data_IF_006611889954
#
_entry.id   IF_006611889954
#
_cell.length_a   1.000
_cell.length_b   1.000
_cell.length_c   1.000
_cell.angle_alpha   90.00
_cell.angle_beta   90.00
_cell.angle_gamma   90.00
#
_symmetry.space_group_name_H-M   'P 1'
#
loop_
_entity.id
_entity.type
_entity.pdbx_description
1 polymer ?
#
# COMPACT_ATOMS: atom_id res chain seq x y z
N UNK A 1 9.24 -40.47 -8.45
CA UNK A 1 8.34 -39.46 -8.59
C UNK A 1 8.11 -39.12 -7.06
N UNK A 2 8.27 -37.86 -6.54
CA UNK A 2 6.55 -36.82 -6.84
C UNK A 2 7.68 -35.35 -6.86
N UNK A 3 8.20 -34.89 -7.85
CA UNK A 3 8.19 -33.28 -7.67
C UNK A 3 6.81 -32.40 -7.70
N UNK A 4 6.82 -31.98 -6.50
CA UNK A 4 5.84 -30.96 -5.87
C UNK A 4 5.98 -29.75 -6.92
N UNK A 5 5.25 -29.51 -8.32
CA UNK A 5 5.42 -28.79 -8.99
C UNK A 5 4.48 -27.05 -7.72
N UNK A 6 5.74 -26.10 -7.77
CA UNK A 6 5.47 -24.84 -7.34
C UNK A 6 4.52 -24.07 -8.39
N UNK A 7 3.06 -24.02 -8.03
CA UNK A 7 2.64 -23.65 -8.75
C UNK A 7 2.84 -21.98 -8.61
N UNK A 8 2.69 -21.53 -9.72
CA UNK A 8 3.14 -20.39 -10.09
C UNK A 8 1.77 -19.83 -9.79
N UNK A 9 1.53 -19.03 -8.97
CA UNK A 9 0.45 -18.36 -9.05
C UNK A 9 0.38 -16.96 -10.03
N UNK A 10 -0.22 -17.09 -11.06
CA UNK A 10 0.02 -16.04 -12.27
C UNK A 10 -0.98 -15.08 -11.53
N UNK A 11 -0.79 -13.64 -10.86
CA UNK A 11 -0.94 -12.81 -10.44
C UNK A 11 -2.42 -12.68 -11.68
N UNK A 12 -3.48 -12.95 -11.26
CA UNK A 12 -4.79 -12.06 -12.03
C UNK A 12 -3.94 -10.68 -12.72
N UNK A 13 -4.12 -10.59 -13.98
CA UNK A 13 -4.11 -9.44 -15.10
C UNK A 13 -3.76 -7.99 -14.28
N UNK A 14 -2.11 -7.65 -13.98
CA UNK A 14 -2.26 -6.13 -13.17
C UNK A 14 -2.82 -5.83 -13.61
N UNK A 15 -2.95 -5.46 -15.00
CA UNK A 15 -4.21 -4.44 -15.60
C UNK A 15 -5.66 -4.09 -15.31
N UNK A 16 -6.24 -5.00 -13.80
CA UNK A 16 -7.53 -4.92 -13.51
C UNK A 16 -7.46 -4.84 -11.81
N UNK A 17 -6.36 -4.30 -10.93
CA UNK A 17 -6.11 -3.90 -9.89
C UNK A 17 -6.83 -2.55 -9.79
N UNK A 18 -7.86 -3.00 -8.84
CA UNK A 18 -9.22 -1.81 -9.12
C UNK A 18 -8.55 -0.85 -7.74
N UNK A 19 -8.42 -2.04 -6.53
CA UNK A 19 -7.75 -1.03 -4.90
C UNK A 19 -6.81 -1.94 -4.77
N UNK A 20 -6.23 -0.73 -4.00
CA UNK A 20 -4.86 -0.73 -3.47
C UNK A 20 -5.12 -0.26 -2.23
N UNK A 21 -4.43 -1.33 -0.81
CA UNK A 21 -4.22 -0.70 0.40
C UNK A 21 -2.25 -1.04 0.47
N UNK A 22 -1.95 0.38 0.67
CA UNK A 22 -0.59 0.44 1.15
C UNK A 22 -0.40 1.01 2.81
N UNK A 23 0.17 -0.40 3.47
CA UNK A 23 0.71 -0.24 4.85
C UNK A 23 1.87 0.48 4.85
N UNK A 24 1.45 1.46 5.12
CA UNK A 24 2.66 2.84 5.70
C UNK A 24 3.79 2.89 6.44
N UNK A 25 5.06 2.99 6.89
CA UNK A 25 5.84 2.99 7.83
C UNK A 25 5.13 3.65 9.12
N UNK A 26 5.80 2.86 10.18
CA UNK A 26 5.23 3.56 11.34
C UNK A 26 6.17 4.72 12.57
N UNK A 27 7.27 4.97 11.60
CA UNK A 27 8.07 5.76 11.63
C UNK A 27 8.13 6.91 10.46
N UNK A 28 8.02 8.27 11.60
CA UNK A 28 8.22 9.39 10.65
C UNK A 28 8.99 9.36 9.21
N UNK A 29 10.26 9.32 9.71
CA UNK A 29 11.63 9.28 9.11
C UNK A 29 10.97 8.14 7.69
N UNK A 30 11.18 7.15 8.05
CA UNK A 30 10.60 6.21 7.27
C UNK A 30 9.70 6.36 6.15
N UNK A 31 8.43 6.94 6.41
CA UNK A 31 7.40 6.83 6.05
C UNK A 31 7.99 8.25 4.83
N UNK A 32 8.35 9.33 4.85
CA UNK A 32 8.98 10.41 4.43
C UNK A 32 9.78 9.79 3.20
N UNK A 33 10.48 8.36 3.72
CA UNK A 33 11.47 8.02 2.71
C UNK A 33 10.77 7.10 1.85
N UNK A 34 9.67 6.90 2.22
CA UNK A 34 8.49 5.75 1.25
C UNK A 34 8.07 6.50 0.17
N UNK A 35 7.70 7.97 0.20
CA UNK A 35 6.73 8.73 -0.45
C UNK A 35 7.73 8.87 -1.46
N UNK A 36 8.46 8.53 -2.30
CA UNK A 36 9.17 8.05 -3.96
C UNK A 36 8.07 6.88 -4.65
N UNK A 37 8.23 5.86 -3.75
CA UNK A 37 7.69 4.33 -3.92
C UNK A 37 6.39 4.67 -4.41
N UNK A 38 5.38 5.02 -3.11
CA UNK A 38 3.75 5.46 -3.36
C UNK A 38 3.60 6.36 -4.81
N UNK A 39 4.30 7.35 -4.99
CA UNK A 39 4.19 8.01 -5.97
C UNK A 39 4.06 7.23 -7.28
N UNK A 40 5.20 6.48 -7.52
CA UNK A 40 5.55 5.39 -8.48
C UNK A 40 4.59 4.52 -8.54
N UNK A 41 4.10 3.83 -7.55
CA UNK A 41 2.63 3.41 -7.58
C UNK A 41 1.23 3.50 -7.81
N UNK A 42 1.17 4.99 -7.63
CA UNK A 42 0.55 6.03 -8.66
C UNK A 42 0.24 5.73 -9.96
N UNK A 43 1.79 6.09 -10.23
CA UNK A 43 1.76 6.48 -11.81
C UNK A 43 2.20 5.19 -12.61
N UNK A 44 2.24 3.97 -11.78
CA UNK A 44 1.94 2.73 -12.22
C UNK A 44 0.57 2.40 -12.14
N UNK A 45 -0.52 2.83 -11.67
CA UNK A 45 -1.72 2.17 -11.33
C UNK A 45 -2.78 3.34 -11.03
N UNK A 46 -2.37 4.47 -11.98
CA UNK A 46 -3.34 5.45 -11.86
C UNK A 46 -4.97 5.50 -11.99
N UNK A 47 -5.43 4.33 -12.29
CA UNK A 47 -6.94 3.89 -12.06
C UNK A 47 -7.34 3.10 -10.93
N UNK A 48 -6.02 3.00 -10.17
CA UNK A 48 -6.90 1.94 -8.66
C UNK A 48 -6.79 3.12 -7.57
N UNK A 49 -7.87 2.83 -7.06
CA UNK A 49 -7.79 3.37 -5.51
C UNK A 49 -7.21 2.99 -4.41
N UNK A 50 -6.45 4.19 -4.31
CA UNK A 50 -5.18 3.92 -3.29
C UNK A 50 -5.58 4.50 -2.15
N UNK A 51 -5.26 3.52 -1.40
CA UNK A 51 -6.05 3.55 0.06
C UNK A 51 -4.37 3.91 1.05
N UNK A 52 -3.82 4.70 1.79
CA UNK A 52 -2.73 4.61 2.54
C UNK A 52 -3.51 4.26 3.87
N UNK A 53 -2.45 3.21 4.77
CA UNK A 53 -3.03 3.01 6.62
C UNK A 53 -1.62 2.93 6.98
N UNK A 54 -1.76 4.40 7.71
CA UNK A 54 -0.67 5.00 8.80
C UNK A 54 -0.65 4.91 10.05
N UNK A 55 0.16 4.78 11.01
CA UNK A 55 -0.70 5.50 12.55
C UNK A 55 -0.87 6.81 12.30
N UNK A 56 -1.48 7.32 13.53
CA UNK A 56 -2.27 8.55 13.94
C UNK A 56 -0.91 9.63 13.85
N UNK A 57 -0.25 9.48 14.22
CA UNK A 57 1.19 10.84 14.37
C UNK A 57 1.87 10.56 13.22
N UNK A 58 1.48 9.86 12.07
CA UNK A 58 2.72 9.69 10.71
C UNK A 58 1.30 10.48 9.64
N UNK A 59 -0.35 10.30 9.92
CA UNK A 59 -1.28 10.70 8.99
C UNK A 59 -0.93 12.10 7.91
N UNK A 60 -0.97 13.00 9.21
CA UNK A 60 -0.03 14.73 9.01
C UNK A 60 0.37 14.58 8.08
N UNK A 61 0.92 14.09 7.65
CA UNK A 61 2.58 13.56 6.32
C UNK A 61 1.12 13.44 5.03
N UNK A 62 0.49 13.06 4.78
CA UNK A 62 -0.54 12.11 3.60
C UNK A 62 -1.65 13.08 3.56
N UNK A 63 -2.01 14.00 4.51
CA UNK A 63 -3.47 14.72 4.47
C UNK A 63 -4.10 15.35 3.35
N UNK A 64 -3.08 15.88 2.33
CA UNK A 64 -3.24 16.46 1.00
C UNK A 64 -2.11 15.70 0.10
N UNK A 65 -1.85 14.51 -0.15
CA UNK A 65 -0.90 13.53 -0.61
C UNK A 65 -2.02 13.35 -2.01
N UNK A 66 -1.29 13.88 -3.41
CA UNK A 66 -2.39 13.56 -4.24
C UNK A 66 -2.27 12.37 -5.02
N UNK A 67 -1.66 11.10 -4.52
CA UNK A 67 -0.97 10.12 -5.10
C UNK A 67 -1.88 9.17 -3.97
N UNK A 68 -2.61 9.36 -3.19
CA UNK A 68 -3.31 8.50 -2.24
C UNK A 68 -4.92 8.96 -2.12
N UNK A 69 -5.84 8.35 -2.20
CA UNK A 69 -7.22 8.45 -2.51
C UNK A 69 -7.92 8.58 -0.89
N UNK A 70 -7.35 7.73 -0.12
CA UNK A 70 -8.27 7.44 1.07
C UNK A 70 -6.60 7.39 2.28
N UNK A 71 -7.07 7.76 3.28
CA UNK A 71 -5.67 8.02 4.10
C UNK A 71 -6.74 7.52 5.49
N UNK A 72 -6.28 6.04 5.66
CA UNK A 72 -6.81 5.56 7.15
C UNK A 72 -5.55 5.19 8.58
N UNK A 73 -5.99 5.91 9.38
CA UNK A 73 -5.42 5.56 10.77
C UNK A 73 -5.72 4.85 11.97
N UNK A 74 -5.04 3.92 11.84
CA UNK A 74 -5.74 2.82 13.37
C UNK A 74 -4.39 2.83 14.42
N UNK A 75 -4.26 3.28 15.68
CA UNK A 75 -3.81 3.05 17.09
C UNK A 75 -3.05 1.78 16.94
N UNK A 76 -3.84 0.53 17.32
CA UNK A 76 -3.04 -0.31 17.53
C UNK A 76 -2.64 -1.50 16.22
N UNK A 77 -1.60 -2.37 16.11
CA UNK A 77 -1.51 -3.21 14.71
C UNK A 77 -2.97 -3.95 14.72
N UNK A 78 -3.81 -4.01 13.74
CA UNK A 78 -4.60 -5.13 14.11
C UNK A 78 -3.75 -6.33 13.40
N UNK A 79 -3.41 -7.21 14.55
CA UNK A 79 -3.09 -8.57 14.29
C UNK A 79 -4.03 -8.93 13.26
N UNK A 80 -3.86 -9.64 12.02
CA UNK A 80 -4.32 -10.53 11.53
C UNK A 80 -4.15 -11.72 12.32
N UNK A 81 -5.39 -11.78 13.26
CA UNK A 81 -5.50 -13.10 14.65
C UNK A 81 -7.08 -13.84 13.91
#
# INVERSE_FOLDING_TARGET
MHRSAVRSKVLPNVMRLEKILIRGPNWVGDAVLAIPAMKADREHLPHAETTLLVRPWVAGLFTSAPFIDKLWSEEKPSGLS
#
